data_IF_767832862393
#
_entry.id   IF_767832862393
#
_cell.length_a   1.000
_cell.length_b   1.000
_cell.length_c   1.000
_cell.angle_alpha   90.00
_cell.angle_beta   90.00
_cell.angle_gamma   90.00
#
_symmetry.space_group_name_H-M   'P 1'
#
loop_
_entity.id
_entity.type
_entity.pdbx_description
1 polymer ?
#
# COMPACT_ATOMS: atom_id res chain seq x y z
N UNK A 1 23.05 -8.61 -15.05
CA UNK A 1 22.28 -9.01 -15.37
C UNK A 1 21.84 -10.48 -14.56
N UNK A 2 20.67 -9.47 -13.49
CA UNK A 2 19.98 -10.83 -13.20
C UNK A 2 19.09 -10.99 -13.60
N UNK A 3 19.12 -12.52 -14.39
CA UNK A 3 17.55 -12.72 -14.71
C UNK A 3 16.90 -13.62 -13.51
N UNK A 4 15.49 -12.65 -13.02
CA UNK A 4 14.79 -13.25 -11.89
C UNK A 4 13.81 -13.73 -13.00
N UNK A 5 14.30 -15.20 -13.18
CA UNK A 5 12.96 -16.34 -13.23
C UNK A 5 12.53 -16.62 -12.11
N UNK A 6 11.24 -16.46 -12.28
CA UNK A 6 10.61 -17.34 -11.40
C UNK A 6 9.72 -18.69 -11.57
N UNK A 7 10.44 -19.78 -10.85
CA UNK A 7 9.52 -20.62 -11.17
C UNK A 7 9.23 -20.93 -10.00
N UNK A 8 7.83 -21.97 -10.34
CA UNK A 8 6.32 -22.21 -9.45
C UNK A 8 7.20 -22.58 -8.21
N UNK A 9 6.96 -21.77 -7.17
CA UNK A 9 7.12 -22.25 -5.94
C UNK A 9 6.50 -22.78 -4.88
N UNK A 10 7.00 -24.47 -4.67
CA UNK A 10 5.79 -24.82 -3.68
C UNK A 10 6.29 -24.94 -2.54
N UNK A 11 5.83 -24.15 -1.96
CA UNK A 11 5.77 -23.78 -0.63
C UNK A 11 6.14 -25.14 0.68
N UNK A 12 6.54 -25.24 1.64
CA UNK A 12 6.86 -26.32 2.68
C UNK A 12 5.68 -27.23 3.40
N UNK A 13 4.64 -26.08 3.13
CA UNK A 13 2.92 -26.71 3.71
C UNK A 13 2.22 -27.08 2.58
N UNK A 14 2.95 -27.09 1.57
CA UNK A 14 2.04 -28.14 0.88
C UNK A 14 0.92 -26.69 -0.32
N UNK A 15 1.23 -25.59 0.63
CA UNK A 15 0.32 -24.05 -0.28
C UNK A 15 1.35 -24.04 -1.67
N UNK A 16 0.38 -23.92 -2.89
CA UNK A 16 0.93 -23.63 -4.26
C UNK A 16 0.70 -21.91 -4.75
N UNK A 17 1.90 -21.17 -5.20
CA UNK A 17 2.21 -19.88 -5.38
C UNK A 17 2.43 -19.95 -6.43
N UNK A 18 2.04 -19.26 -7.59
CA UNK A 18 1.95 -18.69 -8.61
C UNK A 18 2.72 -16.98 -8.72
N UNK A 19 3.71 -16.84 -9.54
CA UNK A 19 3.94 -15.63 -10.12
C UNK A 19 3.61 -15.15 -11.15
N UNK A 20 2.92 -14.34 -11.74
CA UNK A 20 2.85 -13.88 -13.44
C UNK A 20 3.25 -12.55 -13.74
N UNK A 21 4.55 -12.42 -14.49
CA UNK A 21 5.22 -11.42 -14.44
C UNK A 21 5.45 -10.91 -15.69
N UNK A 22 5.88 -9.46 -16.13
CA UNK A 22 6.27 -8.55 -17.21
C UNK A 22 7.02 -7.96 -16.80
N UNK A 23 8.50 -7.82 -17.87
CA UNK A 23 9.28 -6.54 -17.87
C UNK A 23 8.94 -5.66 -18.37
N UNK A 24 9.12 -4.65 -17.80
CA UNK A 24 9.05 -3.23 -18.59
C UNK A 24 10.55 -2.28 -17.78
N UNK A 25 10.31 -0.75 -18.27
CA UNK A 25 11.66 -0.01 -18.09
C UNK A 25 11.33 1.36 -17.50
N UNK A 26 12.04 1.52 -16.23
CA UNK A 26 11.55 2.66 -15.49
C UNK A 26 12.57 3.53 -15.58
N UNK A 27 12.98 5.10 -16.14
CA UNK A 27 14.15 5.36 -15.76
C UNK A 27 16.03 4.58 -16.10
N UNK A 28 15.53 3.89 -17.01
CA UNK A 28 16.67 3.21 -17.42
C UNK A 28 16.96 1.48 -16.45
N UNK A 29 15.96 1.44 -15.51
CA UNK A 29 16.10 0.49 -14.49
C UNK A 29 14.88 -0.65 -15.37
N UNK A 30 14.91 -1.88 -14.86
CA UNK A 30 14.01 -2.86 -14.98
C UNK A 30 13.30 -2.99 -14.05
N UNK A 31 12.18 -3.10 -14.13
CA UNK A 31 10.79 -3.26 -13.29
C UNK A 31 10.29 -4.38 -13.73
N UNK A 32 10.26 -5.44 -12.74
CA UNK A 32 9.30 -6.89 -13.08
C UNK A 32 7.38 -5.94 -12.21
N UNK A 33 7.03 -6.55 -13.21
CA UNK A 33 5.34 -6.06 -12.33
C UNK A 33 4.39 -7.52 -13.07
N UNK A 34 3.48 -7.74 -12.08
CA UNK A 34 2.27 -8.69 -12.21
C UNK A 34 1.60 -8.88 -11.20
N UNK A 35 1.36 -10.11 -11.46
CA UNK A 35 0.34 -10.63 -10.17
C UNK A 35 1.39 -11.84 -9.51
N UNK A 36 0.53 -12.35 -8.17
CA UNK A 36 1.25 -13.00 -7.35
C UNK A 36 -0.37 -13.63 -6.79
N UNK A 37 -0.30 -15.08 -6.41
CA UNK A 37 -1.17 -16.04 -6.16
C UNK A 37 -0.32 -16.51 -5.17
N UNK A 38 -1.56 -17.31 -4.30
CA UNK A 38 -0.84 -18.04 -3.14
C UNK A 38 -2.64 -18.66 -2.89
N UNK A 39 -2.70 -20.24 -2.90
CA UNK A 39 -3.48 -20.85 -2.28
C UNK A 39 -3.98 -20.60 -0.47
N UNK A 40 -5.02 -20.24 0.34
CA UNK A 40 -5.45 -19.92 1.45
C UNK A 40 -6.29 -20.97 1.84
N UNK A 41 -6.35 -21.28 2.79
CA UNK A 41 -7.93 -21.64 3.23
C UNK A 41 -8.58 -20.63 4.07
N UNK A 42 -9.91 -20.82 3.77
CA UNK A 42 -10.94 -19.92 4.19
C UNK A 42 -12.07 -20.86 4.65
N UNK A 43 -12.27 -20.32 5.90
CA UNK A 43 -13.72 -20.64 6.74
C UNK A 43 -14.68 -20.42 6.25
N UNK A 44 -15.44 -20.76 5.28
CA UNK A 44 -16.81 -20.24 4.83
C UNK A 44 -17.82 -20.67 5.60
N UNK A 45 -18.75 -19.70 6.52
CA UNK A 45 -20.18 -19.80 7.34
C UNK A 45 -20.99 -19.37 5.83
N UNK A 46 -21.78 -20.88 5.92
CA UNK A 46 -22.97 -20.29 5.29
C UNK A 46 -24.22 -20.78 6.20
N UNK A 47 -25.08 -19.27 5.74
CA UNK A 47 -26.14 -18.70 6.63
C UNK A 47 -27.34 -18.64 5.40
N UNK A 48 -28.46 -19.20 5.87
CA UNK A 48 -29.68 -19.56 5.41
C UNK A 48 -30.61 -18.93 5.59
N UNK A 49 -31.29 -18.29 5.31
CA UNK A 49 -32.48 -17.69 5.52
C UNK A 49 -34.04 -18.80 5.49
N UNK A 50 -34.34 -18.97 6.89
CA UNK A 50 -34.99 -20.09 6.36
C UNK A 50 -36.56 -19.28 6.09
N UNK A 51 -37.81 -20.11 5.40
CA UNK A 51 -38.67 -19.84 5.15
C UNK A 51 -39.97 -18.98 5.87
N UNK A 52 -39.50 -19.56 7.77
CA UNK A 52 -40.09 -18.95 8.53
C UNK A 52 -39.73 -17.51 8.96
N UNK A 53 -38.71 -17.39 8.13
CA UNK A 53 -38.09 -15.95 8.17
C UNK A 53 -36.53 -15.79 9.39
N UNK A 54 -36.56 -16.95 9.55
CA UNK A 54 -35.43 -17.70 10.70
C UNK A 54 -33.93 -17.57 10.03
N UNK A 55 -32.79 -17.46 10.92
CA UNK A 55 -31.34 -17.51 10.65
C UNK A 55 -30.98 -18.60 11.02
N UNK A 56 -30.73 -19.98 10.06
CA UNK A 56 -30.04 -20.96 10.50
C UNK A 56 -28.56 -20.95 10.13
N UNK A 57 -27.27 -20.67 10.75
CA UNK A 57 -26.30 -21.12 10.53
C UNK A 57 -25.61 -22.48 10.45
N UNK A 58 -25.50 -22.72 9.20
CA UNK A 58 -25.05 -23.52 8.10
C UNK A 58 -23.18 -24.53 8.89
N UNK A 59 -23.03 -25.47 7.97
CA UNK A 59 -21.53 -26.27 8.36
C UNK A 59 -21.03 -24.80 8.15
N UNK A 60 -19.73 -24.70 8.71
CA UNK A 60 -18.22 -24.39 8.81
C UNK A 60 -17.69 -25.16 7.72
N UNK A 61 -17.71 -25.00 6.74
CA UNK A 61 -16.86 -25.66 5.19
C UNK A 61 -15.43 -24.98 5.67
N UNK A 62 -14.77 -25.30 5.45
CA UNK A 62 -13.28 -24.77 5.13
C UNK A 62 -12.64 -24.87 3.38
N UNK A 63 -12.85 -23.93 2.84
CA UNK A 63 -12.52 -24.19 1.39
C UNK A 63 -11.23 -23.50 1.09
N UNK A 64 -10.59 -23.61 -0.22
CA UNK A 64 -9.67 -22.86 -1.20
C UNK A 64 -9.71 -22.37 -2.01
N UNK A 65 -9.08 -21.01 -1.28
CA UNK A 65 -9.25 -19.79 -1.45
C UNK A 65 -8.12 -18.88 -2.41
N UNK A 66 -7.89 -18.84 -3.70
CA UNK A 66 -7.01 -17.95 -4.35
C UNK A 66 -7.26 -16.64 -3.48
N UNK A 67 -5.62 -16.22 -2.88
CA UNK A 67 -5.89 -14.69 -2.98
C UNK A 67 -4.75 -14.39 -4.36
N UNK A 68 -5.05 -13.05 -4.56
CA UNK A 68 -4.56 -12.59 -5.66
C UNK A 68 -3.24 -11.22 -5.57
N UNK A 69 -2.47 -10.48 -5.73
CA UNK A 69 -2.31 -9.10 -5.27
C UNK A 69 -1.12 -8.72 -6.56
N UNK A 70 -1.52 -7.79 -6.87
CA UNK A 70 -0.40 -7.06 -7.96
C UNK A 70 0.65 -6.11 -7.67
N UNK A 71 1.94 -6.08 -8.37
CA UNK A 71 3.05 -6.23 -7.45
C UNK A 71 3.59 -5.63 -8.79
N UNK A 72 4.77 -4.35 -8.16
CA UNK A 72 5.92 -4.31 -9.24
C UNK A 72 7.16 -4.01 -8.32
N UNK A 73 8.03 -4.57 -8.64
CA UNK A 73 9.46 -4.93 -8.31
C UNK A 73 10.34 -4.26 -8.70
N UNK A 74 11.34 -3.03 -8.43
CA UNK A 74 12.45 -2.68 -9.07
C UNK A 74 13.72 -3.16 -8.01
N UNK A 75 14.06 -3.83 -9.30
CA UNK A 75 15.70 -5.31 -8.04
C UNK A 75 16.44 -3.99 -7.21
N UNK A 76 16.76 -4.54 -6.57
CA UNK A 76 17.49 -3.56 -5.12
C UNK A 76 16.99 -2.65 -4.88
N UNK A 77 16.22 -2.20 -5.10
CA UNK A 77 15.70 -0.64 -4.91
C UNK A 77 14.04 -0.83 -3.85
N UNK A 78 13.37 -1.16 -4.17
CA UNK A 78 11.84 -1.25 -3.93
C UNK A 78 10.88 -2.70 -3.98
N UNK A 79 10.09 -2.70 -3.79
CA UNK A 79 8.49 -3.66 -3.81
C UNK A 79 7.42 -2.32 -3.48
N UNK A 80 6.70 -2.92 -4.50
CA UNK A 80 5.31 -2.28 -4.34
C UNK A 80 4.23 -3.54 -4.53
N UNK A 81 3.42 -3.84 -3.55
CA UNK A 81 2.39 -4.41 -3.43
C UNK A 81 1.43 -3.95 -3.99
N UNK A 82 -0.65 -4.22 -3.84
CA UNK A 82 -1.76 -4.13 -3.34
C UNK A 82 -1.65 -4.32 -2.30
N UNK A 83 -2.28 -3.51 -1.52
CA UNK A 83 -2.45 -3.46 -0.11
C UNK A 83 -3.49 -4.68 -0.05
N UNK A 84 -2.87 -5.52 0.89
CA UNK A 84 -3.99 -6.54 1.21
C UNK A 84 -3.68 -6.45 2.91
N UNK A 85 -4.64 -6.88 4.06
CA UNK A 85 -4.75 -7.42 5.37
C UNK A 85 -3.53 -8.04 6.02
N UNK A 86 -3.09 -9.12 4.82
CA UNK A 86 -1.92 -9.90 4.99
C UNK A 86 -0.33 -9.77 4.23
N UNK A 87 0.39 -10.35 5.06
CA UNK A 87 2.04 -10.06 4.68
C UNK A 87 2.51 -11.66 4.00
N UNK A 88 1.35 -11.76 2.60
CA UNK A 88 1.98 -13.10 1.81
C UNK A 88 2.71 -12.58 0.74
N UNK A 89 2.54 -11.39 0.11
CA UNK A 89 3.23 -10.95 -0.69
C UNK A 89 4.76 -10.44 -0.39
N UNK A 90 5.09 -10.48 0.81
CA UNK A 90 6.44 -9.95 1.53
C UNK A 90 6.84 -11.13 1.00
N UNK A 91 6.32 -12.26 2.42
CA UNK A 91 6.94 -13.61 2.19
C UNK A 91 6.49 -14.38 0.89
N UNK A 92 6.48 -14.22 -0.08
CA UNK A 92 6.30 -14.26 -1.48
C UNK A 92 7.86 -14.00 -1.80
N UNK A 93 7.77 -13.02 -2.23
CA UNK A 93 8.86 -11.96 -3.03
C UNK A 93 9.79 -12.25 -2.29
N UNK A 94 10.08 -12.35 -1.12
CA UNK A 94 11.23 -12.95 0.23
C UNK A 94 11.63 -13.98 -0.68
N UNK A 95 11.01 -15.15 -0.79
CA UNK A 95 11.12 -16.32 -1.07
C UNK A 95 11.54 -16.53 -2.58
N UNK A 96 11.08 -15.98 -3.67
CA UNK A 96 11.75 -15.64 -4.67
C UNK A 96 12.78 -15.16 -5.30
N UNK A 97 12.67 -13.79 -4.45
CA UNK A 97 14.35 -13.18 -4.80
C UNK A 97 15.24 -13.14 -4.34
N UNK A 98 15.10 -14.45 -1.93
CA UNK A 98 15.93 -14.61 -1.77
C UNK A 98 16.52 -13.58 -0.89
N UNK A 99 15.99 -12.45 -0.56
CA UNK A 99 16.14 -11.00 -0.31
C UNK A 99 15.07 -10.91 1.10
N UNK A 100 15.72 -9.92 1.83
CA UNK A 100 14.77 -9.42 3.06
C UNK A 100 14.02 -8.07 2.57
N UNK A 101 13.01 -8.02 2.96
CA UNK A 101 12.22 -7.10 2.40
C UNK A 101 11.70 -6.03 3.69
N UNK A 102 11.77 -4.89 4.27
CA UNK A 102 11.77 -4.06 4.90
C UNK A 102 10.46 -2.58 4.74
N UNK A 103 9.65 -2.53 5.43
CA UNK A 103 8.59 -1.68 5.11
C UNK A 103 9.09 -0.64 5.51
N UNK A 104 8.80 0.50 3.90
CA UNK A 104 9.04 2.04 4.30
C UNK A 104 8.66 2.55 5.02
N UNK A 105 9.08 3.66 5.76
CA UNK A 105 8.63 4.95 6.54
C UNK A 105 9.14 5.74 5.82
N UNK A 106 7.24 6.11 5.53
CA UNK A 106 7.64 8.17 5.23
C UNK A 106 7.56 8.82 6.04
N UNK A 107 8.67 9.81 5.80
CA UNK A 107 8.65 11.25 6.37
C UNK A 107 7.51 12.13 5.68
N UNK A 108 6.40 11.76 6.22
CA UNK A 108 5.22 12.76 5.46
C UNK A 108 5.37 14.21 5.61
N UNK A 109 5.93 15.10 6.51
CA UNK A 109 6.45 16.28 6.83
C UNK A 109 7.53 16.50 5.72
N UNK A 110 8.58 15.86 5.58
CA UNK A 110 9.66 16.15 3.92
C UNK A 110 8.20 15.77 2.85
N UNK A 111 7.94 14.77 2.43
CA UNK A 111 7.47 14.50 1.67
C UNK A 111 6.11 16.03 0.93
N UNK A 112 5.52 16.56 1.94
CA UNK A 112 4.35 17.59 2.02
C UNK A 112 5.40 18.94 1.84
N UNK A 113 6.35 18.87 2.58
CA UNK A 113 7.57 20.20 2.09
C UNK A 113 8.29 19.63 0.30
N UNK A 114 8.24 18.83 -0.18
CA UNK A 114 8.65 18.80 -1.39
C UNK A 114 7.51 19.17 -2.36
N UNK A 115 6.16 19.31 -2.11
CA UNK A 115 5.03 19.52 -2.63
C UNK A 115 4.32 20.61 -1.99
N UNK A 116 5.48 21.64 -2.15
CA UNK A 116 4.59 23.01 -1.38
C UNK A 116 3.06 23.98 -2.24
N UNK A 117 2.75 23.54 -3.94
CA UNK A 117 1.55 23.79 -4.23
C UNK A 117 0.65 22.68 -4.06
N UNK A 118 0.72 21.85 -3.35
CA UNK A 118 -0.36 20.69 -3.00
C UNK A 118 -1.36 21.07 -2.05
N UNK A 119 -2.54 20.72 -2.26
CA UNK A 119 -3.57 21.59 -1.28
C UNK A 119 -3.65 20.59 -0.60
N UNK A 120 -3.45 20.59 1.45
CA UNK A 120 -4.07 19.15 2.16
C UNK A 120 -5.35 19.71 2.17
N UNK A 121 -5.85 18.03 2.28
CA UNK A 121 -7.48 17.65 2.03
C UNK A 121 -7.75 16.90 3.40
N UNK A 122 -6.84 16.08 4.16
CA UNK A 122 -6.52 15.15 4.92
C UNK A 122 -5.19 15.38 5.95
N UNK A 123 -5.50 14.62 7.10
CA UNK A 123 -5.11 14.58 8.09
C UNK A 123 -4.85 14.13 9.15
N UNK A 124 -4.39 12.95 9.75
CA UNK A 124 -4.83 11.48 10.38
C UNK A 124 -3.41 11.58 11.17
N UNK A 125 -3.83 12.14 12.69
CA UNK A 125 -2.55 12.47 13.60
C UNK A 125 -2.78 11.86 15.35
N UNK A 126 -1.81 11.87 15.64
CA UNK A 126 -1.56 11.07 17.31
C UNK A 126 -1.35 12.07 18.06
N UNK A 127 -2.22 12.81 18.63
CA UNK A 127 -1.67 13.41 19.86
C UNK A 127 -1.06 12.80 20.69
N UNK A 128 0.22 13.55 21.47
CA UNK A 128 1.25 12.93 22.12
C UNK A 128 0.60 13.47 24.15
N UNK A 129 -0.08 14.16 24.08
CA UNK A 129 -0.64 14.76 25.09
C UNK A 129 -2.23 15.18 25.04
N UNK A 130 -2.82 15.31 25.79
CA UNK A 130 -4.47 15.32 25.75
C UNK A 130 -5.30 14.81 26.40
N UNK A 131 -6.76 15.09 25.82
CA UNK A 131 -8.08 14.69 26.44
C UNK A 131 -8.64 13.15 24.80
N UNK A 132 -7.65 13.75 23.59
CA UNK A 132 -7.89 13.10 22.61
C UNK A 132 -6.62 12.17 22.10
N UNK A 133 -6.51 11.08 21.95
CA UNK A 133 -5.42 9.98 21.41
C UNK A 133 -5.29 9.95 19.95
N UNK A 134 -6.61 10.08 19.19
CA UNK A 134 -6.23 10.60 17.48
C UNK A 134 -7.21 11.05 17.12
N UNK A 135 -7.05 11.38 15.98
CA UNK A 135 -8.35 11.81 14.96
C UNK A 135 -8.07 11.90 13.50
N UNK A 136 -9.15 12.69 12.73
CA UNK A 136 -8.59 12.82 11.55
C UNK A 136 -9.62 14.29 11.22
N UNK A 137 -9.13 14.76 10.34
CA UNK A 137 -9.74 15.64 9.62
C UNK A 137 -9.68 15.88 8.20
N UNK A 138 -10.62 16.51 7.68
CA UNK A 138 -11.14 16.60 6.72
C UNK A 138 -11.71 17.63 5.68
N UNK A 139 -11.22 18.45 4.71
CA UNK A 139 -11.73 19.42 3.83
C UNK A 139 -10.41 20.19 3.39
N UNK A 140 -10.70 21.61 3.52
CA UNK A 140 -9.45 22.68 2.98
C UNK A 140 -9.18 22.89 4.68
N UNK A 141 -7.87 22.49 5.22
CA UNK A 141 -7.14 22.51 6.14
C UNK A 141 -6.70 23.80 6.25
N UNK A 142 -5.66 24.20 5.53
CA UNK A 142 -4.80 25.66 5.46
C UNK A 142 -6.16 26.47 5.46
N UNK A 143 -7.66 26.38 5.30
CA UNK A 143 -8.25 27.59 5.34
C UNK A 143 -9.03 28.24 6.86
N UNK A 144 -8.58 27.09 7.87
CA UNK A 144 -8.60 26.94 9.43
C UNK A 144 -7.40 27.17 9.74
N UNK A 145 -6.87 28.05 10.27
CA UNK A 145 -5.92 28.56 10.95
C UNK A 145 -5.16 27.07 12.13
N UNK A 146 -6.51 27.16 13.06
CA UNK A 146 -6.36 27.09 14.47
C UNK A 146 -6.26 25.37 14.07
N UNK A 147 -6.77 24.48 13.15
CA UNK A 147 -6.63 23.34 12.76
C UNK A 147 -5.87 23.22 11.87
N UNK A 148 -5.20 23.76 11.07
CA UNK A 148 -3.54 23.45 10.51
C UNK A 148 -2.38 23.51 11.37
N UNK A 149 -2.49 24.38 12.15
CA UNK A 149 -1.54 24.54 13.77
C UNK A 149 -1.73 23.50 14.22
N UNK A 150 -2.71 22.80 14.40
CA UNK A 150 -3.32 21.31 15.68
C UNK A 150 -2.57 20.28 14.70
N UNK A 151 -2.60 20.33 13.23
CA UNK A 151 -2.29 19.01 12.73
C UNK A 151 -0.86 18.96 12.76
N UNK A 152 -0.20 20.64 12.14
CA UNK A 152 1.20 20.56 12.17
C UNK A 152 1.55 20.41 13.25
N UNK A 153 1.06 20.49 14.57
CA UNK A 153 1.78 20.21 16.17
C UNK A 153 1.92 18.87 16.49
N UNK A 154 0.92 18.04 16.06
CA UNK A 154 1.11 16.75 16.25
C UNK A 154 2.00 15.70 15.35
N UNK A 155 2.12 14.48 15.28
CA UNK A 155 2.34 13.19 14.51
C UNK A 155 1.65 12.85 13.64
N UNK A 156 1.43 13.35 12.56
CA UNK A 156 0.95 13.16 11.16
C UNK A 156 0.92 11.29 11.18
N UNK A 157 -0.04 10.39 10.74
CA UNK A 157 -0.12 9.18 10.37
C UNK A 157 -0.56 8.97 9.16
N UNK A 158 -1.14 10.04 8.58
CA UNK A 158 -1.56 9.71 7.80
C UNK A 158 -1.42 11.31 7.13
N UNK A 159 -1.48 11.01 5.84
CA UNK A 159 -1.83 12.83 4.76
C UNK A 159 -2.34 12.62 3.76
N UNK A 160 -3.12 13.61 3.54
CA UNK A 160 -4.11 13.67 1.68
C UNK A 160 -3.51 15.21 1.63
N UNK A 161 -2.83 15.08 -0.07
CA UNK A 161 -2.95 15.90 -0.86
C UNK A 161 -3.54 15.94 -1.95
N UNK A 162 -3.98 16.66 -2.57
CA UNK A 162 -4.65 17.18 -3.94
C UNK A 162 -4.01 18.33 -4.54
N UNK A 163 -4.76 18.24 -5.91
CA UNK A 163 -3.62 19.33 -7.03
C UNK A 163 -2.31 18.98 -6.69
N UNK A 164 -1.66 18.14 -6.36
CA UNK A 164 -0.60 17.10 -6.51
C UNK A 164 0.28 17.52 -8.12
N UNK A 165 1.42 18.36 -8.73
CA UNK A 165 1.67 18.08 -10.04
C UNK A 165 2.48 17.11 -10.31
N UNK A 166 2.14 16.08 -10.74
CA UNK A 166 3.04 15.01 -11.17
C UNK A 166 2.78 14.67 -12.55
N UNK A 167 4.21 14.74 -13.77
CA UNK A 167 3.86 14.25 -14.85
C UNK A 167 2.95 15.43 -15.74
N UNK A 168 2.76 16.20 -15.67
CA UNK A 168 1.57 17.23 -16.62
C UNK A 168 0.09 16.77 -15.76
N UNK A 169 0.03 16.05 -14.96
CA UNK A 169 -1.21 15.44 -14.39
C UNK A 169 -1.65 16.22 -12.71
N UNK A 170 -2.73 16.28 -12.50
CA UNK A 170 -2.84 16.75 -10.77
C UNK A 170 -3.70 15.48 -10.44
N UNK A 171 -2.54 15.11 -9.29
CA UNK A 171 -3.14 14.10 -8.24
C UNK A 171 -3.80 14.50 -6.96
N UNK A 172 -4.69 13.52 -6.71
CA UNK A 172 -5.44 13.76 -5.33
C UNK A 172 -4.64 12.27 -4.67
N UNK A 173 -4.42 12.22 -3.57
CA UNK A 173 -3.63 10.97 -2.91
C UNK A 173 -3.89 11.05 -1.44
N UNK A 174 -3.57 9.72 -0.95
CA UNK A 174 -3.66 9.91 0.20
C UNK A 174 -1.93 9.01 0.77
N UNK A 175 -1.34 9.11 1.64
CA UNK A 175 -0.15 9.10 1.99
C UNK A 175 0.08 8.61 3.36
N UNK A 176 0.24 6.99 3.85
CA UNK A 176 0.95 7.32 5.35
C UNK A 176 2.26 6.91 5.69
N UNK A 177 2.74 7.22 7.15
CA UNK A 177 4.11 6.98 7.40
C UNK A 177 4.66 5.38 7.07
N UNK A 178 3.53 4.60 7.31
CA UNK A 178 3.88 2.97 6.80
C UNK A 178 3.90 2.77 5.83
N UNK A 179 3.98 3.53 4.86
CA UNK A 179 4.69 3.15 3.07
C UNK A 179 2.94 3.07 2.48
N UNK A 180 1.93 3.01 3.49
CA UNK A 180 0.49 2.83 2.15
C UNK A 180 0.19 4.10 1.05
N UNK A 181 -0.35 4.13 0.07
CA UNK A 181 -0.03 4.60 -0.41
C UNK A 181 -1.68 4.50 -1.43
N UNK A 182 -2.32 5.26 -1.47
CA UNK A 182 -3.61 5.54 -2.74
C UNK A 182 -3.22 7.06 -3.17
N UNK A 183 -3.79 6.36 -4.45
CA UNK A 183 -3.90 8.03 -5.12
C UNK A 183 -5.61 7.77 -5.94
N UNK A 184 -6.54 8.50 -5.48
CA UNK A 184 -8.03 8.84 -5.74
C UNK A 184 -8.12 9.29 -7.11
N UNK A 185 -7.39 10.24 -7.79
CA UNK A 185 -7.38 10.94 -9.29
C UNK A 185 -6.04 11.14 -9.56
N UNK A 186 -5.78 10.65 -10.76
CA UNK A 186 -6.90 9.93 -12.00
C UNK A 186 -6.71 8.55 -11.49
N UNK A 187 -8.23 8.08 -11.65
CA UNK A 187 -8.07 6.28 -11.49
C UNK A 187 -7.39 5.49 -12.35
N UNK A 188 -6.79 6.06 -13.65
CA UNK A 188 -6.28 5.39 -14.84
C UNK A 188 -5.00 5.24 -14.57
N UNK A 189 -3.93 6.11 -13.71
CA UNK A 189 -2.68 5.26 -13.57
C UNK A 189 -2.19 3.81 -13.35
N UNK A 190 -1.72 3.49 -14.79
CA UNK A 190 -1.51 1.98 -14.70
C UNK A 190 -0.44 1.62 -13.67
N UNK A 191 -0.08 0.32 -13.21
CA UNK A 191 1.34 0.07 -12.47
C UNK A 191 2.37 0.95 -12.48
N UNK A 192 2.94 1.03 -13.74
CA UNK A 192 3.96 1.52 -14.22
C UNK A 192 4.10 2.79 -14.08
N UNK A 193 3.54 3.63 -14.19
CA UNK A 193 3.05 5.36 -13.66
C UNK A 193 2.82 5.28 -12.31
N UNK A 194 2.36 4.17 -11.61
CA UNK A 194 1.57 4.43 -10.04
C UNK A 194 3.33 4.15 -9.46
N UNK A 195 4.35 2.80 -9.94
CA UNK A 195 5.80 2.81 -9.56
C UNK A 195 6.87 3.80 -9.60
N UNK A 196 6.55 4.85 -11.27
CA UNK A 196 7.35 5.62 -11.33
C UNK A 196 7.11 6.71 -10.40
N UNK A 197 5.84 7.04 -9.71
CA UNK A 197 5.59 8.27 -8.68
C UNK A 197 6.26 7.72 -7.60
N UNK A 198 6.00 6.69 -7.36
CA UNK A 198 6.57 6.42 -6.07
C UNK A 198 8.29 6.84 -6.20
N UNK A 199 9.04 5.74 -7.29
CA UNK A 199 10.54 5.97 -7.23
C UNK A 199 10.90 7.58 -7.13
N UNK A 200 10.11 8.30 -7.85
CA UNK A 200 10.84 10.00 -8.48
C UNK A 200 10.15 10.44 -7.24
N UNK A 201 8.95 10.56 -6.68
CA UNK A 201 8.11 11.11 -5.26
C UNK A 201 8.45 11.07 -3.78
N UNK A 202 7.74 9.62 -3.46
CA UNK A 202 8.28 8.54 -2.49
C UNK A 202 9.35 8.30 -1.89
N UNK A 203 9.94 7.35 -2.70
CA UNK A 203 11.40 6.68 -1.82
C UNK A 203 12.39 7.75 -1.90
N UNK A 204 12.31 9.79 -2.16
CA UNK A 204 13.22 10.24 -1.93
C UNK A 204 12.95 10.29 -0.17
N UNK A 205 12.14 10.48 0.59
CA UNK A 205 11.23 10.94 1.44
C UNK A 205 11.31 9.57 2.32
N UNK A 206 12.19 8.31 1.82
CA UNK A 206 11.58 6.97 2.56
C UNK A 206 12.85 6.87 3.53
N UNK A 207 12.70 6.01 4.67
CA UNK A 207 13.66 4.97 5.11
C UNK A 207 13.23 3.98 5.62
N UNK A 208 14.36 2.86 5.33
CA UNK A 208 14.16 1.64 5.38
C UNK A 208 13.32 1.93 7.38
N UNK A 209 12.64 0.72 7.54
CA UNK A 209 12.16 0.71 9.23
C UNK A 209 13.10 -0.26 10.04
N UNK A 210 13.63 -0.03 10.56
CA UNK A 210 14.38 -0.73 11.85
C UNK A 210 13.89 -1.24 12.37
N UNK A 211 13.96 -2.80 12.37
CA UNK A 211 12.99 -3.01 13.32
C UNK A 211 13.59 -3.19 14.76
N UNK A 212 13.28 -2.60 15.72
CA UNK A 212 13.84 -2.23 17.15
C UNK A 212 13.18 -3.44 18.08
#
# INVERSE_FOLDING_TARGET
MVAIGFELLGFRDGTLGDVDWQQSMLNGQQVAHGRIAEESTAEIKTTRIRTDGGVEVGHEETDIVPQTMEFAHVPGEFLVTESTQDDFADRLMETATDATIHRAQVDLESFAAAHPNADPWMGWFRASDGPIDSGAAYGDIDSEPDLAEFIHSNENSQLGLMNLKYDGRLLKLVLSESGWLAIYDPKDMDIIEFTRFIHDEVLPQTSPKLMS
#
